data_IF_275814189404
#
_entry.id   IF_275814189404
#
_cell.length_a   1.000
_cell.length_b   1.000
_cell.length_c   1.000
_cell.angle_alpha   90.00
_cell.angle_beta   90.00
_cell.angle_gamma   90.00
#
_symmetry.space_group_name_H-M   'P 1'
#
loop_
_entity.id
_entity.type
_entity.pdbx_description
1 polymer ?
#
# COMPACT_ATOMS: atom_id res chain seq x y z
N UNK A 1 -12.46 11.99 24.83
CA UNK A 1 -11.23 11.52 24.69
C UNK A 1 -10.23 12.29 25.39
N UNK A 2 -9.55 11.45 25.86
CA UNK A 2 -8.28 12.41 26.60
C UNK A 2 -7.35 12.58 25.94
N UNK A 3 -6.97 14.03 25.78
CA UNK A 3 -6.62 15.30 25.02
C UNK A 3 -4.63 14.68 25.83
N UNK A 4 -4.73 14.58 26.78
CA UNK A 4 -3.36 14.48 27.45
C UNK A 4 -2.75 12.90 26.83
N UNK A 5 -3.35 12.33 25.94
CA UNK A 5 -1.97 10.80 25.55
C UNK A 5 -1.59 11.39 24.70
N UNK A 6 -0.02 11.08 25.10
CA UNK A 6 1.36 10.95 24.01
C UNK A 6 1.37 9.70 23.21
N UNK A 7 1.03 10.28 22.11
CA UNK A 7 1.47 8.85 20.96
C UNK A 7 3.21 8.99 20.42
N UNK A 8 4.01 7.49 20.43
CA UNK A 8 4.83 7.60 19.86
C UNK A 8 4.78 6.86 18.37
N UNK A 9 5.11 7.41 17.45
CA UNK A 9 5.68 7.01 16.13
C UNK A 9 6.59 6.53 15.69
N UNK A 10 7.07 5.17 15.31
CA UNK A 10 8.32 4.59 14.67
C UNK A 10 8.06 4.53 13.59
N UNK A 11 8.97 5.55 12.78
CA UNK A 11 9.03 5.74 10.94
C UNK A 11 8.71 7.46 10.36
N UNK A 12 9.59 7.77 10.18
CA UNK A 12 9.35 9.16 9.83
C UNK A 12 9.07 9.48 7.83
N UNK A 13 8.84 8.06 7.69
CA UNK A 13 8.19 7.47 5.90
C UNK A 13 6.81 8.74 6.02
N UNK A 14 5.85 8.79 4.69
CA UNK A 14 4.74 8.99 4.21
C UNK A 14 3.59 8.62 5.30
N UNK A 15 3.71 7.35 5.29
CA UNK A 15 2.47 6.96 6.45
C UNK A 15 2.77 7.25 7.73
N UNK A 16 4.16 7.55 8.40
CA UNK A 16 3.95 8.02 9.96
C UNK A 16 3.58 9.47 9.45
N UNK A 17 4.50 10.09 9.24
CA UNK A 17 4.09 11.68 8.94
C UNK A 17 2.72 12.07 8.77
N UNK A 18 1.73 11.37 7.99
CA UNK A 18 0.42 11.13 7.84
C UNK A 18 -0.15 10.98 8.79
N UNK A 19 -0.08 9.78 9.65
CA UNK A 19 -0.45 9.60 10.61
C UNK A 19 -0.39 10.57 11.96
N UNK A 20 0.77 10.82 11.68
CA UNK A 20 1.16 12.11 12.97
C UNK A 20 0.16 12.99 12.69
N UNK A 21 0.22 13.80 11.94
CA UNK A 21 -0.81 15.19 11.34
C UNK A 21 -1.56 15.12 11.56
N UNK A 22 -2.55 14.01 11.17
CA UNK A 22 -4.18 13.77 11.77
C UNK A 22 -4.33 13.47 12.94
N UNK A 23 -3.24 12.97 14.06
CA UNK A 23 -3.30 12.63 15.52
C UNK A 23 -3.34 13.81 16.05
N UNK A 24 -1.92 14.78 15.65
CA UNK A 24 -1.66 16.25 16.27
C UNK A 24 -2.99 17.35 15.70
N UNK A 25 -3.91 17.22 15.04
CA UNK A 25 -5.39 18.41 14.62
C UNK A 25 -6.36 17.35 15.53
N UNK A 26 -6.34 16.35 15.42
CA UNK A 26 -6.78 15.44 16.48
C UNK A 26 -6.56 15.77 18.27
N UNK A 27 -5.68 16.80 18.35
CA UNK A 27 -5.26 17.06 19.31
C UNK A 27 -4.55 16.05 20.45
N UNK A 28 -3.91 15.17 19.58
CA UNK A 28 -2.88 14.07 20.72
C UNK A 28 -1.08 15.16 20.50
N UNK A 29 -0.66 14.96 21.84
CA UNK A 29 0.93 15.06 21.69
C UNK A 29 1.72 14.09 21.06
N UNK A 30 2.14 14.11 19.87
CA UNK A 30 2.81 13.06 18.94
C UNK A 30 4.55 13.21 18.95
N UNK A 31 4.95 12.55 19.02
CA UNK A 31 6.32 12.21 18.60
C UNK A 31 6.79 11.01 17.65
N UNK A 32 7.63 11.55 16.34
CA UNK A 32 8.30 10.72 15.76
C UNK A 32 9.40 10.03 15.92
N UNK A 33 9.45 8.77 15.89
CA UNK A 33 10.61 8.07 16.02
C UNK A 33 11.15 7.63 14.52
N UNK A 34 13.02 8.30 14.15
CA UNK A 34 13.10 7.63 12.98
C UNK A 34 15.13 7.53 13.35
N UNK A 35 15.44 6.88 12.78
CA UNK A 35 16.95 6.59 12.83
C UNK A 35 17.58 7.54 11.88
N UNK A 36 17.03 8.04 10.77
CA UNK A 36 17.39 9.43 9.71
C UNK A 36 16.56 10.76 9.65
N UNK A 37 17.16 11.93 9.28
CA UNK A 37 15.65 12.65 9.41
C UNK A 37 14.35 12.08 8.32
N UNK A 38 13.34 12.61 8.09
CA UNK A 38 12.12 12.94 7.41
C UNK A 38 12.40 12.60 6.17
N UNK A 39 12.29 12.19 5.22
CA UNK A 39 12.37 11.78 4.26
C UNK A 39 13.49 11.59 3.11
N UNK A 40 14.60 11.51 3.94
CA UNK A 40 15.67 11.15 3.64
C UNK A 40 16.05 9.63 3.16
N UNK A 41 15.86 9.11 3.56
CA UNK A 41 15.93 7.34 3.85
C UNK A 41 14.84 6.55 3.99
N UNK A 42 13.74 6.91 4.07
CA UNK A 42 12.18 6.46 3.51
C UNK A 42 12.26 6.09 2.13
N UNK A 43 11.81 4.66 2.40
CA UNK A 43 10.59 4.25 0.99
C UNK A 43 9.92 5.12 0.68
N UNK A 44 9.32 6.28 0.98
CA UNK A 44 8.35 6.73 0.29
C UNK A 44 9.18 8.28 -0.76
N UNK A 45 10.58 8.19 0.03
CA UNK A 45 11.55 9.04 -0.62
C UNK A 45 11.95 8.48 -2.23
N UNK A 46 11.58 9.20 -3.20
CA UNK A 46 12.22 9.20 -4.55
C UNK A 46 10.87 8.24 -5.08
N UNK A 47 9.76 8.13 -4.55
CA UNK A 47 8.72 7.09 -5.35
C UNK A 47 8.16 7.86 -6.27
N UNK A 48 7.35 6.63 -7.09
CA UNK A 48 6.81 7.40 -8.27
C UNK A 48 5.54 8.71 -8.43
N UNK A 49 5.38 8.77 -6.93
CA UNK A 49 3.98 10.02 -6.59
C UNK A 49 2.66 9.41 -7.38
N UNK A 50 2.60 8.36 -7.37
CA UNK A 50 1.48 7.75 -7.92
C UNK A 50 0.18 7.10 -7.06
N UNK A 51 -0.93 8.32 -6.84
CA UNK A 51 -2.15 7.73 -6.09
C UNK A 51 -3.09 7.25 -6.67
N UNK A 52 -3.18 5.94 -6.40
CA UNK A 52 -4.29 4.89 -7.40
C UNK A 52 -5.37 4.64 -6.57
N UNK A 53 -6.45 5.02 -6.56
CA UNK A 53 -8.12 5.22 -5.81
C UNK A 53 -8.23 3.58 -6.48
N UNK A 54 -7.92 3.20 -7.10
CA UNK A 54 -8.52 2.11 -8.04
C UNK A 54 -7.73 0.53 -7.78
N UNK A 55 -6.78 0.81 -7.14
CA UNK A 55 -5.75 -0.35 -6.67
C UNK A 55 -6.67 -1.20 -6.24
N UNK A 56 -8.01 -1.25 -5.68
CA UNK A 56 -8.41 -2.34 -5.25
C UNK A 56 -8.60 -3.40 -5.41
N UNK A 57 -8.45 -3.85 -7.04
CA UNK A 57 -8.55 -4.81 -7.49
C UNK A 57 -7.38 -6.11 -7.47
N UNK A 58 -7.31 -7.29 -6.93
CA UNK A 58 -6.28 -7.55 -6.47
C UNK A 58 -6.03 -8.58 -7.45
N UNK A 59 -4.68 -8.68 -7.40
CA UNK A 59 -3.98 -9.67 -9.06
C UNK A 59 -4.19 -10.97 -8.91
N UNK A 60 -5.36 -11.72 -8.12
CA UNK A 60 -5.72 -13.15 -7.85
C UNK A 60 -6.86 -13.11 -8.85
N UNK A 61 -7.23 -12.61 -10.06
CA UNK A 61 -8.10 -12.64 -11.17
C UNK A 61 -7.94 -13.41 -12.20
N UNK A 62 -8.87 -14.09 -12.73
CA UNK A 62 -9.73 -15.34 -13.24
C UNK A 62 -8.65 -14.74 -14.78
N UNK A 63 -8.53 -13.52 -15.03
CA UNK A 63 -8.38 -13.40 -16.57
C UNK A 63 -6.67 -12.64 -16.40
N UNK A 64 -6.06 -12.22 -15.09
CA UNK A 64 -4.62 -12.37 -15.14
C UNK A 64 -3.91 -13.90 -15.39
N UNK A 65 -4.76 -14.49 -14.51
CA UNK A 65 -3.88 -16.18 -14.22
C UNK A 65 -4.15 -16.66 -15.67
N UNK A 66 -5.13 -16.01 -16.55
CA UNK A 66 -5.13 -17.09 -18.26
C UNK A 66 -4.04 -16.21 -18.29
N UNK A 67 -3.40 -15.35 -18.40
CA UNK A 67 -2.10 -14.79 -19.28
C UNK A 67 -1.13 -14.78 -18.63
N UNK A 68 -0.84 -15.29 -17.58
CA UNK A 68 0.63 -15.61 -17.02
C UNK A 68 1.41 -16.78 -17.94
N UNK A 69 0.62 -17.70 -18.74
CA UNK A 69 2.05 -18.16 -19.54
C UNK A 69 2.31 -17.50 -20.71
N UNK A 70 1.44 -16.93 -21.04
CA UNK A 70 1.91 -15.80 -21.98
C UNK A 70 3.08 -14.88 -21.53
N UNK A 71 2.79 -14.07 -20.50
CA UNK A 71 3.92 -13.56 -19.49
C UNK A 71 5.10 -14.16 -19.33
N UNK A 72 5.35 -15.00 -19.11
CA UNK A 72 6.07 -15.66 -18.67
C UNK A 72 7.06 -16.34 -19.67
N UNK A 73 6.75 -16.57 -20.79
CA UNK A 73 7.26 -16.87 -22.34
C UNK A 73 7.25 -15.76 -22.39
N UNK A 74 6.98 -14.11 -22.18
CA UNK A 74 8.11 -13.13 -23.18
C UNK A 74 9.13 -12.88 -22.50
N UNK A 75 10.41 -12.53 -23.10
CA UNK A 75 11.29 -11.81 -22.61
C UNK A 75 11.38 -10.92 -21.79
N UNK A 76 10.01 -9.92 -22.28
CA UNK A 76 9.77 -8.26 -22.24
C UNK A 76 8.93 -8.22 -21.10
N UNK A 77 8.50 -9.28 -20.65
CA UNK A 77 7.00 -9.53 -20.05
C UNK A 77 7.30 -8.93 -18.19
N UNK A 78 5.86 -8.35 -17.79
CA UNK A 78 6.45 -7.98 -16.20
C UNK A 78 6.46 -8.71 -15.55
N UNK A 79 6.30 -10.64 -15.78
CA UNK A 79 6.89 -11.53 -15.07
C UNK A 79 8.06 -12.27 -15.16
N UNK A 80 8.98 -12.07 -14.28
CA UNK A 80 10.02 -12.86 -13.96
C UNK A 80 10.33 -13.83 -13.23
N UNK A 81 10.16 -15.19 -13.39
CA UNK A 81 10.41 -16.48 -11.85
C UNK A 81 11.61 -16.84 -12.18
N UNK A 82 12.46 -17.12 -10.99
CA UNK A 82 14.02 -17.44 -10.80
C UNK A 82 13.18 -19.22 -11.05
N UNK A 83 13.75 -19.86 -11.71
CA UNK A 83 13.47 -21.17 -11.44
C UNK A 83 13.88 -21.97 -10.40
N UNK A 84 14.77 -21.34 -9.71
CA UNK A 84 15.24 -22.28 -8.90
C UNK A 84 14.38 -22.22 -7.21
N UNK A 85 13.65 -21.14 -7.53
CA UNK A 85 12.68 -20.69 -6.17
C UNK A 85 11.54 -21.08 -6.05
N UNK A 86 11.03 -21.67 -7.77
CA UNK A 86 9.60 -22.08 -7.78
C UNK A 86 9.31 -23.01 -6.87
N UNK A 87 10.52 -24.43 -6.15
CA UNK A 87 9.60 -25.60 -5.76
C UNK A 87 9.25 -24.61 -3.98
N UNK A 88 10.08 -23.64 -3.45
CA UNK A 88 9.39 -22.64 -2.23
C UNK A 88 8.62 -21.60 -2.23
N UNK A 89 8.06 -21.22 -3.70
CA UNK A 89 7.19 -21.07 -3.89
C UNK A 89 5.62 -21.50 -4.26
N UNK A 90 5.86 -23.08 -3.87
CA UNK A 90 4.84 -24.05 -4.38
C UNK A 90 3.08 -23.66 -3.16
N UNK A 91 3.66 -23.76 -2.05
CA UNK A 91 2.61 -23.73 -1.12
C UNK A 91 2.05 -22.10 -1.23
N UNK A 92 2.55 -21.33 -1.67
CA UNK A 92 2.19 -20.04 -1.73
C UNK A 92 1.31 -19.75 -2.96
N UNK A 93 1.79 -20.64 -3.88
CA UNK A 93 0.91 -20.35 -5.68
C UNK A 93 -0.48 -21.23 -5.10
N UNK A 94 -0.30 -22.22 -4.42
CA UNK A 94 -1.93 -22.88 -4.15
C UNK A 94 -2.80 -22.10 -3.26
N UNK A 95 -2.40 -21.47 -2.21
CA UNK A 95 -3.17 -20.92 -1.73
C UNK A 95 -3.66 -19.32 -2.38
N UNK A 96 -3.02 -18.95 -3.37
CA UNK A 96 -2.98 -18.12 -4.54
C UNK A 96 -4.45 -18.46 -5.07
N UNK A 97 -4.13 -19.46 -5.71
CA UNK A 97 -5.40 -19.86 -6.78
C UNK A 97 -6.35 -20.27 -6.18
N UNK A 98 -6.32 -21.04 -4.66
CA UNK A 98 -7.60 -21.24 -4.13
C UNK A 98 -8.57 -20.00 -4.25
N UNK A 99 -7.37 -19.07 -3.60
CA UNK A 99 -8.51 -17.49 -3.16
C UNK A 99 -8.68 -16.52 -4.95
N UNK A 100 -8.41 -17.23 -5.97
CA UNK A 100 -9.15 -16.61 -6.93
C UNK A 100 -10.32 -16.76 -7.48
N UNK A 101 -11.04 -17.27 -6.83
CA UNK A 101 -12.24 -17.42 -7.01
C UNK A 101 -13.31 -15.98 -6.98
N UNK A 102 -14.36 -15.53 -8.24
CA UNK A 102 -15.12 -14.75 -8.13
C UNK A 102 -15.15 -14.14 -6.92
N UNK A 103 -15.68 -14.89 -5.78
CA UNK A 103 -16.92 -13.85 -4.81
C UNK A 103 -15.80 -13.48 -3.76
N UNK A 104 -14.11 -14.78 -4.04
CA UNK A 104 -13.06 -13.87 -2.60
C UNK A 104 -12.76 -12.71 -3.38
N UNK A 105 -12.85 -12.53 -4.84
CA UNK A 105 -11.85 -11.56 -5.05
C UNK A 105 -13.13 -10.44 -5.01
N UNK A 106 -14.33 -10.52 -5.24
CA UNK A 106 -14.87 -9.06 -4.93
C UNK A 106 -15.10 -8.78 -3.41
N UNK A 107 -15.15 -10.22 -3.04
CA UNK A 107 -14.85 -9.54 -1.26
C UNK A 107 -14.07 -9.08 -1.38
N UNK A 108 -12.54 -8.86 -1.67
CA UNK A 108 -11.09 -8.56 -1.35
C UNK A 108 -11.82 -6.90 -1.55
N UNK A 109 -12.36 -6.98 -2.60
CA UNK A 109 -12.46 -5.65 -4.03
C UNK A 109 -13.09 -4.63 -3.07
N UNK A 110 -14.21 -5.30 -2.26
CA UNK A 110 -14.83 -4.38 -1.89
C UNK A 110 -14.65 -3.46 -0.40
N UNK A 111 -13.47 -4.37 0.24
CA UNK A 111 -13.73 -4.08 1.88
C UNK A 111 -11.78 -3.17 1.39
N UNK A 112 -11.26 -3.66 0.55
CA UNK A 112 -10.24 -2.62 -0.07
C UNK A 112 -10.89 -1.60 -0.44
N UNK A 113 -11.87 -1.48 -1.52
CA UNK A 113 -12.04 0.35 -2.05
C UNK A 113 -12.57 1.26 -0.71
N UNK A 114 -13.38 0.32 0.08
CA UNK A 114 -13.66 1.09 1.51
C UNK A 114 -12.23 2.01 2.28
N UNK A 115 -11.72 1.62 1.64
CA UNK A 115 -10.04 1.98 2.62
C UNK A 115 -9.63 3.04 1.60
N UNK A 116 -9.17 2.45 0.21
CA UNK A 116 -9.06 3.24 -0.30
C UNK A 116 -10.04 4.99 -1.22
N UNK A 117 -11.37 4.68 -0.93
CA UNK A 117 -12.29 5.47 -1.06
C UNK A 117 -11.49 7.51 -0.29
N UNK A 118 -11.30 6.61 1.11
CA UNK A 118 -10.67 8.15 2.02
C UNK A 118 -9.35 8.07 1.70
N UNK A 119 -8.77 7.50 0.92
CA UNK A 119 -7.51 8.22 0.69
C UNK A 119 -6.96 9.38 0.01
N UNK A 120 -7.87 9.70 -0.79
CA UNK A 120 -7.92 11.22 -1.68
C UNK A 120 -8.31 11.83 -1.08
N UNK A 121 -9.34 12.11 -0.10
CA UNK A 121 -9.79 12.81 0.71
C UNK A 121 -9.02 13.55 1.66
N UNK A 122 -8.48 12.46 2.12
CA UNK A 122 -7.44 12.96 3.40
C UNK A 122 -5.86 13.21 2.67
N UNK A 123 -5.60 13.24 1.60
CA UNK A 123 -4.35 13.67 1.21
C UNK A 123 -4.68 15.32 0.75
N UNK A 124 -6.36 15.48 -0.04
CA UNK A 124 -6.45 16.57 -0.52
C UNK A 124 -6.45 17.73 1.08
N UNK A 125 -6.85 17.27 1.96
CA UNK A 125 -7.31 17.22 3.31
C UNK A 125 -5.37 17.93 3.87
N UNK A 126 -4.62 17.19 3.45
CA UNK A 126 -3.42 17.12 3.72
C UNK A 126 -2.24 18.68 3.20
N UNK A 127 -2.86 18.45 1.74
CA UNK A 127 -1.76 19.47 0.83
C UNK A 127 -2.51 21.09 0.79
N UNK A 128 -3.99 21.29 1.58
CA UNK A 128 -4.40 22.37 1.70
C UNK A 128 -3.76 23.23 2.76
N UNK A 129 -2.61 22.28 3.55
CA UNK A 129 -2.34 22.68 4.49
C UNK A 129 -0.87 23.64 4.18
N UNK A 130 -0.09 22.85 2.88
CA UNK A 130 0.53 22.88 2.45
C UNK A 130 1.21 23.87 1.50
N UNK A 131 2.06 25.21 1.75
CA UNK A 131 1.91 26.09 0.62
C UNK A 131 3.10 25.08 -0.32
N UNK A 132 3.11 25.23 -1.55
CA UNK A 132 3.21 24.34 -2.76
C UNK A 132 4.03 25.49 -3.51
N UNK A 133 4.75 26.33 -2.97
CA UNK A 133 5.28 27.19 -3.75
C UNK A 133 5.98 26.43 -4.87
#
# INVERSE_FOLDING_TARGET
>A
MNKNLKVGIVGAGIQGVSNALFLQKKGFNVTIFDRDNPGSQAASYGNAGHFSPYASLSLNRTDVLADVPAMLLSSTGPLALKWNYIPKMIPWFIKFIMNTTKNKMMHTAKNMHQILDLALPAYDELFDEIDLE
#
